data_IF_758669472347
#
_entry.id   IF_758669472347
#
_cell.length_a   1.000
_cell.length_b   1.000
_cell.length_c   1.000
_cell.angle_alpha   90.00
_cell.angle_beta   90.00
_cell.angle_gamma   90.00
#
_symmetry.space_group_name_H-M   'P 1'
#
loop_
_entity.id
_entity.type
_entity.pdbx_description
1 polymer ?
#
# COMPACT_ATOMS: atom_id res chain seq x y z
N UNK A 1 -15.24 -5.85 5.48
CA UNK A 1 -13.58 -4.97 5.87
C UNK A 1 -12.89 -5.37 7.23
N UNK A 2 -12.89 -6.54 7.92
CA UNK A 2 -11.86 -7.65 8.61
C UNK A 2 -10.94 -8.22 8.21
N UNK A 3 -10.74 -8.72 6.73
CA UNK A 3 -9.73 -9.35 6.30
C UNK A 3 -8.72 -8.34 5.86
N UNK A 4 -8.95 -7.48 5.49
CA UNK A 4 -7.49 -6.67 5.11
C UNK A 4 -6.95 -6.53 6.57
N UNK A 5 -7.52 -6.89 7.86
CA UNK A 5 -6.06 -6.91 8.89
C UNK A 5 -5.05 -7.96 8.91
N UNK A 6 -5.29 -8.37 7.65
CA UNK A 6 -4.30 -9.42 7.48
C UNK A 6 -3.31 -9.15 6.24
N UNK A 7 -2.16 -8.49 6.86
CA UNK A 7 -0.96 -8.45 5.95
C UNK A 7 -1.16 -9.31 4.44
N UNK A 8 -1.14 -10.45 4.41
CA UNK A 8 -1.40 -10.94 2.97
C UNK A 8 -2.55 -10.53 1.68
N UNK A 9 -3.78 -10.22 3.07
CA UNK A 9 -5.23 -9.58 1.91
C UNK A 9 -4.24 -8.30 1.66
N UNK A 10 -4.03 -7.58 2.50
CA UNK A 10 -3.32 -6.11 1.86
C UNK A 10 -2.39 -6.29 0.48
N UNK A 11 -1.55 -7.16 0.80
CA UNK A 11 -0.48 -7.55 -0.63
C UNK A 11 -0.50 -7.97 -1.55
N UNK A 12 -1.88 -8.62 -1.28
CA UNK A 12 -2.78 -9.73 -2.49
C UNK A 12 -3.41 -8.37 -3.66
N UNK A 13 -3.87 -6.85 -2.44
CA UNK A 13 -4.44 -6.06 -3.54
C UNK A 13 -3.27 -5.17 -4.51
N UNK A 14 -2.03 -5.11 -4.27
CA UNK A 14 -1.29 -4.87 -5.38
C UNK A 14 -1.38 -5.87 -6.84
N UNK A 15 -2.10 -7.13 -6.44
CA UNK A 15 -1.59 -8.25 -7.66
C UNK A 15 -2.93 -8.16 -8.24
N UNK A 16 -3.86 -7.12 -8.09
CA UNK A 16 -5.07 -7.71 -8.70
C UNK A 16 -5.50 -7.13 -10.54
N UNK A 17 -6.16 -7.02 -10.58
CA UNK A 17 -6.68 -6.68 -12.54
C UNK A 17 -5.78 -5.29 -12.57
N UNK A 18 -5.89 -4.34 -11.57
CA UNK A 18 -4.92 -2.65 -11.76
C UNK A 18 -3.53 -2.66 -11.86
N UNK A 19 -2.77 -3.92 -11.30
CA UNK A 19 -1.76 -4.47 -10.48
C UNK A 19 -0.93 -3.41 -10.68
N UNK A 20 0.06 -2.68 -8.96
CA UNK A 20 1.07 -2.38 -9.00
C UNK A 20 2.10 -2.21 -10.05
N UNK A 21 2.45 -1.20 -10.28
CA UNK A 21 3.28 -1.12 -11.17
C UNK A 21 4.53 0.43 -10.87
N UNK A 22 4.52 0.34 -9.67
CA UNK A 22 5.94 1.63 -9.08
C UNK A 22 7.35 0.15 -8.37
N UNK A 23 7.58 0.10 -9.47
CA UNK A 23 8.88 -1.29 -9.12
C UNK A 23 10.35 -0.21 -8.07
N UNK A 24 10.30 1.03 -7.87
CA UNK A 24 10.80 1.48 -6.79
C UNK A 24 10.15 1.78 -5.38
N UNK A 25 9.07 1.20 -5.30
CA UNK A 25 8.66 1.29 -3.95
C UNK A 25 8.01 -0.48 -3.04
N UNK A 26 8.29 -0.84 -2.75
CA UNK A 26 7.69 -2.87 -2.27
C UNK A 26 6.33 -2.85 -2.05
N UNK A 27 5.52 -3.34 -2.66
CA UNK A 27 4.46 -3.48 -1.77
C UNK A 27 4.32 -4.44 -0.61
N UNK A 28 5.48 -5.32 -0.57
CA UNK A 28 5.22 -5.99 0.54
C UNK A 28 5.83 -4.64 1.77
N UNK A 29 6.76 -4.07 1.60
CA UNK A 29 6.74 -2.96 2.52
C UNK A 29 6.02 -1.91 3.05
N UNK A 30 4.68 -1.71 1.68
CA UNK A 30 3.64 -1.04 2.14
C UNK A 30 2.50 -1.82 2.87
N UNK A 31 1.99 -3.56 1.98
CA UNK A 31 1.25 -3.92 3.55
C UNK A 31 1.67 -4.47 4.33
N UNK A 32 3.15 -4.31 4.88
CA UNK A 32 3.70 -4.68 5.60
C UNK A 32 3.04 -3.34 7.20
N UNK A 33 3.34 -2.24 6.16
CA UNK A 33 3.11 -0.82 6.85
C UNK A 33 2.26 -0.91 7.38
N UNK A 34 0.48 -1.36 6.90
CA UNK A 34 -0.57 -1.29 6.83
C UNK A 34 -1.49 -0.99 5.58
N UNK A 35 -0.32 -0.69 4.83
CA UNK A 35 -1.60 -0.34 3.81
C UNK A 35 -1.98 -1.10 2.90
N UNK A 36 -3.03 -0.71 1.74
CA UNK A 36 -3.48 -1.95 0.82
C UNK A 36 -3.72 -0.65 -0.60
N UNK A 37 -3.83 -1.26 -1.31
CA UNK A 37 -3.64 -0.37 -2.98
C UNK A 37 -4.82 -0.49 -3.46
N UNK A 38 -5.13 0.68 -3.93
CA UNK A 38 -6.50 1.46 -4.30
C UNK A 38 -6.94 1.20 -5.10
N UNK A 39 -6.13 0.23 -6.60
CA UNK A 39 -6.49 0.74 -7.76
C UNK A 39 -6.42 1.79 -8.65
N UNK A 40 -5.97 2.60 -8.25
CA UNK A 40 -5.80 3.90 -8.77
C UNK A 40 -4.66 4.44 -8.61
N UNK A 41 -3.53 5.01 -9.60
CA UNK A 41 -1.73 4.75 -9.83
C UNK A 41 -1.12 4.39 -8.80
N UNK A 42 -0.52 5.28 -7.47
CA UNK A 42 0.18 4.60 -6.39
C UNK A 42 -0.69 5.07 -5.33
N UNK A 43 -2.04 5.09 -5.49
CA UNK A 43 -2.58 5.05 -3.99
C UNK A 43 -3.46 4.03 -3.29
N UNK A 44 -2.26 4.31 -1.95
CA UNK A 44 -2.71 3.11 -0.77
C UNK A 44 -3.54 4.13 -0.05
N UNK A 45 -3.81 2.96 1.56
CA UNK A 45 -4.54 3.47 2.27
C UNK A 45 -5.00 2.60 3.32
N UNK A 46 -3.96 3.29 4.61
CA UNK A 46 -3.81 2.45 5.95
C UNK A 46 -5.40 2.14 6.26
N UNK A 47 -5.24 0.45 6.76
CA UNK A 47 -6.57 -0.02 6.79
C UNK A 47 -6.89 0.20 8.39
N UNK A 48 -5.75 0.63 9.33
CA UNK A 48 -6.27 1.07 10.51
C UNK A 48 -6.26 2.36 10.93
N UNK A 49 -6.03 3.23 10.63
CA UNK A 49 -5.97 4.76 10.72
C UNK A 49 -6.58 5.67 9.52
N UNK A 50 -6.71 4.69 8.10
CA UNK A 50 -7.75 5.51 7.18
C UNK A 50 -6.67 6.39 6.21
N UNK A 51 -5.25 7.08 6.68
CA UNK A 51 -4.90 8.00 6.11
C UNK A 51 -4.55 7.04 4.80
N UNK A 52 -4.73 7.86 3.11
CA UNK A 52 -4.05 7.65 2.11
C UNK A 52 -3.28 8.25 1.68
N UNK A 53 -2.18 7.81 1.38
CA UNK A 53 -0.79 8.49 0.76
C UNK A 53 -1.00 8.07 -0.42
N UNK A 54 -0.32 8.67 -1.67
CA UNK A 54 -0.10 9.06 -2.98
C UNK A 54 1.26 10.04 -3.84
N UNK A 55 1.68 9.61 -4.86
CA UNK A 55 2.87 10.32 -5.69
C UNK A 55 4.07 10.08 -4.78
N UNK A 56 4.10 8.59 -4.44
CA UNK A 56 5.56 7.65 -4.03
C UNK A 56 7.31 8.36 -5.07
N UNK A 57 8.13 8.33 -4.40
CA UNK A 57 8.95 8.62 -4.78
C UNK A 57 10.30 7.63 -5.00
N UNK A 58 11.11 7.90 -5.45
CA UNK A 58 12.44 7.25 -5.43
C UNK A 58 12.61 7.62 -3.84
N UNK A 59 13.21 6.20 -3.02
CA UNK A 59 13.98 6.35 -1.46
C UNK A 59 12.96 6.56 -0.67
N UNK A 60 11.19 6.93 -1.04
CA UNK A 60 10.66 7.46 0.11
C UNK A 60 10.53 5.74 1.14
N UNK A 61 10.68 6.15 2.37
CA UNK A 61 10.18 5.13 3.35
C UNK A 61 8.29 4.48 3.78
N UNK A 62 8.07 3.82 3.99
CA UNK A 62 6.36 3.65 3.89
C UNK A 62 6.25 3.89 5.47
N UNK A 63 7.00 3.48 6.33
CA UNK A 63 7.28 3.84 7.67
C UNK A 63 7.66 5.17 7.93
N UNK A 64 7.69 5.90 7.52
CA UNK A 64 8.31 7.43 7.80
C UNK A 64 6.89 8.10 7.29
N UNK A 65 6.79 8.04 5.80
CA UNK A 65 5.74 8.61 5.14
C UNK A 65 4.25 8.38 6.29
N UNK A 66 4.08 7.05 6.06
CA UNK A 66 2.77 6.75 7.67
C UNK A 66 2.74 7.71 8.89
N UNK A 67 3.97 8.60 9.01
CA UNK A 67 3.95 9.04 10.40
C UNK A 67 3.39 10.04 10.78
#
# INVERSE_FOLDING_TARGET
MVEMRKEYARLESFFGLKGWSKSYISPLALARTGFRYLGEDDKVQCVYCGVTLQNWKIGDDPWKEHR
#
